data_IF_961709301995
#
_entry.id   IF_961709301995
#
_cell.length_a   1.000
_cell.length_b   1.000
_cell.length_c   1.000
_cell.angle_alpha   90.00
_cell.angle_beta   90.00
_cell.angle_gamma   90.00
#
_symmetry.space_group_name_H-M   'P 1'
#
loop_
_entity.id
_entity.type
_entity.pdbx_description
1 polymer ?
#
# COMPACT_ATOMS: atom_id res chain seq x y z
N UNK A 1 25.38 12.78 -11.07
CA UNK A 1 24.46 13.22 -11.18
C UNK A 1 23.57 13.38 -9.51
N UNK A 2 23.65 14.60 -9.03
CA UNK A 2 22.87 14.71 -7.49
C UNK A 2 21.47 14.48 -7.89
N UNK A 3 20.98 13.24 -7.68
CA UNK A 3 19.25 13.30 -7.48
C UNK A 3 18.28 14.30 -6.91
N UNK A 4 18.71 15.30 -7.23
CA UNK A 4 17.52 16.36 -6.53
C UNK A 4 16.29 16.05 -6.90
N UNK A 5 15.87 14.50 -6.53
CA UNK A 5 14.49 13.49 -6.47
C UNK A 5 13.60 14.27 -5.62
N UNK A 6 12.84 14.45 -6.41
CA UNK A 6 11.05 15.30 -6.12
C UNK A 6 11.02 14.69 -5.03
N UNK A 7 10.86 15.76 -3.80
CA UNK A 7 10.63 15.12 -2.38
C UNK A 7 9.10 15.65 -2.54
N UNK A 8 8.13 14.64 -2.75
CA UNK A 8 6.82 14.79 -1.88
C UNK A 8 6.71 14.70 -0.12
N UNK A 9 6.34 15.67 0.38
CA UNK A 9 6.05 15.37 1.89
C UNK A 9 4.71 15.06 2.20
N UNK A 10 4.36 13.94 2.37
CA UNK A 10 2.95 13.55 3.32
C UNK A 10 2.28 14.57 4.25
N UNK A 11 1.29 14.67 4.58
CA UNK A 11 0.87 15.52 5.82
C UNK A 11 1.78 15.15 7.30
N UNK A 12 1.62 13.98 7.09
CA UNK A 12 2.41 13.59 8.90
C UNK A 12 3.94 13.58 8.96
N UNK A 13 4.21 13.91 7.36
CA UNK A 13 5.86 14.10 7.39
C UNK A 13 6.62 15.70 7.64
N UNK A 14 5.07 16.41 6.81
CA UNK A 14 5.37 18.10 7.10
C UNK A 14 5.47 18.46 8.78
N UNK A 15 4.29 17.59 9.35
CA UNK A 15 4.01 17.93 10.91
C UNK A 15 5.17 17.49 11.21
N UNK A 16 5.69 16.48 11.27
CA UNK A 16 7.03 15.39 12.47
C UNK A 16 7.85 15.81 11.82
N UNK A 17 8.51 16.43 10.88
CA UNK A 17 9.52 16.34 10.01
C UNK A 17 10.30 18.18 10.64
N UNK A 18 9.15 18.59 11.47
CA UNK A 18 10.41 19.50 12.05
C UNK A 18 11.46 19.31 13.00
N UNK A 19 10.83 17.72 13.75
CA UNK A 19 12.00 17.67 14.98
C UNK A 19 13.20 16.95 13.89
N UNK A 20 14.65 17.17 14.75
CA UNK A 20 15.77 16.82 14.46
C UNK A 20 15.98 15.44 14.84
N UNK A 21 15.21 14.28 14.05
CA UNK A 21 15.50 12.67 14.53
C UNK A 21 14.78 12.10 13.33
N UNK A 22 14.74 10.83 13.05
CA UNK A 22 14.45 9.70 11.99
C UNK A 22 12.82 10.06 11.88
N UNK A 23 11.97 10.73 10.92
CA UNK A 23 10.62 10.69 10.73
C UNK A 23 9.54 10.15 11.58
N UNK A 24 10.10 8.60 11.42
CA UNK A 24 9.19 7.49 12.10
C UNK A 24 9.48 7.51 13.67
N UNK A 25 10.37 7.44 14.32
CA UNK A 25 10.70 7.79 15.62
C UNK A 25 10.64 9.47 16.48
N UNK A 26 10.14 9.97 15.56
CA UNK A 26 9.75 11.75 16.21
C UNK A 26 7.96 11.34 16.24
N UNK A 27 7.23 10.38 15.12
CA UNK A 27 6.07 9.60 15.19
C UNK A 27 5.66 9.67 16.69
N UNK A 28 6.64 7.68 16.48
CA UNK A 28 6.25 7.12 17.80
C UNK A 28 6.16 8.13 19.05
N UNK A 29 7.42 9.01 19.46
CA UNK A 29 7.39 9.74 20.60
C UNK A 29 6.41 10.93 20.57
N UNK A 30 5.84 11.18 19.89
CA UNK A 30 4.78 12.11 19.81
C UNK A 30 3.18 11.18 20.32
N UNK A 31 3.36 10.07 19.37
CA UNK A 31 2.06 9.23 20.16
C UNK A 31 2.34 8.64 21.05
N UNK A 32 3.30 8.13 21.84
CA UNK A 32 3.70 7.39 23.19
C UNK A 32 3.84 8.96 24.08
N UNK A 33 4.28 9.87 23.90
CA UNK A 33 4.28 11.07 24.67
C UNK A 33 2.54 11.60 25.33
N UNK A 34 1.87 11.32 24.07
CA UNK A 34 0.24 12.39 24.48
C UNK A 34 -0.37 10.46 25.16
N UNK A 35 0.42 9.63 25.01
CA UNK A 35 -0.18 8.09 25.43
C UNK A 35 0.06 8.41 27.66
N UNK A 36 1.51 8.29 27.67
CA UNK A 36 2.19 9.02 28.91
C UNK A 36 0.69 10.19 29.63
N UNK A 37 0.65 10.85 28.86
CA UNK A 37 -0.34 12.26 29.18
C UNK A 37 -1.87 11.64 29.78
N UNK A 38 -2.21 10.69 28.85
CA UNK A 38 -3.61 10.30 29.47
C UNK A 38 -3.21 9.68 30.22
N UNK A 39 -2.22 8.12 30.74
CA UNK A 39 -1.89 7.69 31.87
C UNK A 39 -1.68 8.15 32.95
N UNK A 40 -0.83 9.44 32.92
CA UNK A 40 -0.72 10.20 33.93
C UNK A 40 -2.18 10.96 34.60
N UNK A 41 -3.18 11.53 33.87
CA UNK A 41 -4.24 12.02 33.86
C UNK A 41 -5.00 10.87 34.27
N UNK A 42 -5.10 9.73 34.13
CA UNK A 42 -5.90 8.64 34.55
C UNK A 42 -5.43 8.52 35.66
N UNK A 43 -4.28 8.29 36.04
CA UNK A 43 -3.46 8.26 37.22
C UNK A 43 -4.37 8.96 38.63
N UNK A 44 -4.64 10.47 38.18
CA UNK A 44 -5.38 10.81 38.94
C UNK A 44 -6.70 10.85 39.61
N UNK A 45 -7.40 10.10 38.78
CA UNK A 45 -8.75 9.91 38.77
C UNK A 45 -9.10 8.08 39.04
N UNK A 46 -10.08 8.08 39.93
CA UNK A 46 -10.49 6.81 40.10
C UNK A 46 -11.11 6.05 38.73
N UNK A 47 -10.68 5.19 38.79
CA UNK A 47 -10.54 4.08 37.55
C UNK A 47 -10.62 4.86 36.35
N UNK A 48 -9.86 5.60 36.18
CA UNK A 48 -8.50 6.49 35.12
C UNK A 48 -7.68 5.73 34.18
N UNK A 49 -7.59 4.52 34.87
CA UNK A 49 -6.24 3.50 34.37
C UNK A 49 -7.45 2.58 33.87
N UNK A 50 -8.28 2.27 34.27
CA UNK A 50 -9.34 1.00 33.20
C UNK A 50 -9.10 1.21 31.85
N UNK A 51 -8.93 -0.01 31.30
CA UNK A 51 -8.27 -0.23 30.10
C UNK A 51 -7.48 0.92 29.30
N UNK A 52 -6.23 1.21 30.11
CA UNK A 52 -5.49 1.99 29.75
C UNK A 52 -4.63 1.13 28.71
N UNK A 53 -4.15 0.07 28.81
CA UNK A 53 -3.98 -1.03 27.57
C UNK A 53 -4.27 -0.30 26.41
N UNK A 54 -5.73 -0.51 26.76
CA UNK A 54 -6.76 -0.23 25.12
C UNK A 54 -5.83 0.98 24.46
N UNK A 55 -5.80 2.36 25.24
CA UNK A 55 -5.54 3.02 24.95
C UNK A 55 -4.26 2.94 24.53
N UNK A 56 -2.99 2.26 24.55
CA UNK A 56 -1.79 2.45 24.82
C UNK A 56 -1.73 1.77 23.35
N UNK A 57 -2.51 0.68 22.70
CA UNK A 57 -2.63 -0.13 21.26
C UNK A 57 -2.90 0.67 20.24
N UNK A 58 -4.13 1.39 21.07
CA UNK A 58 -4.95 2.64 19.78
C UNK A 58 -3.66 3.40 19.19
N UNK A 59 -2.79 4.63 20.29
CA UNK A 59 -2.07 5.14 20.37
C UNK A 59 -0.94 5.05 19.11
N UNK A 60 -0.43 3.64 19.73
CA UNK A 60 0.26 2.36 18.99
C UNK A 60 -0.30 2.52 17.27
N UNK A 61 -1.03 2.15 17.09
CA UNK A 61 -2.14 1.67 15.57
C UNK A 61 -1.77 3.20 15.12
N UNK A 62 -2.23 4.50 15.72
CA UNK A 62 -2.13 5.82 15.04
C UNK A 62 -1.03 5.75 14.32
N UNK A 63 0.36 5.71 15.41
CA UNK A 63 1.66 5.97 15.45
C UNK A 63 1.97 5.07 14.06
N UNK A 64 1.63 3.97 13.95
CA UNK A 64 1.28 2.88 12.62
C UNK A 64 1.28 3.40 11.57
N UNK A 65 0.11 3.69 11.43
CA UNK A 65 -0.90 4.42 10.45
C UNK A 65 -0.04 5.62 9.73
N UNK A 66 0.85 6.46 10.68
CA UNK A 66 0.99 7.70 10.23
C UNK A 66 2.48 7.27 9.82
N UNK A 67 3.38 6.10 10.21
CA UNK A 67 4.49 5.94 9.74
C UNK A 67 4.43 4.90 8.74
N UNK A 68 3.10 4.14 8.26
CA UNK A 68 2.51 3.26 7.03
C UNK A 68 2.86 4.19 5.58
N UNK A 69 2.05 5.46 6.28
CA UNK A 69 1.69 6.79 5.08
C UNK A 69 3.08 6.74 4.91
N UNK A 70 3.62 7.77 5.65
CA UNK A 70 5.39 7.92 4.93
C UNK A 70 6.11 7.07 4.37
N UNK A 71 5.76 5.45 5.03
CA UNK A 71 6.96 4.62 4.28
C UNK A 71 6.44 4.45 2.83
N UNK A 72 4.79 4.24 2.65
CA UNK A 72 4.27 4.37 1.01
C UNK A 72 4.48 5.29 0.33
N UNK A 73 4.86 6.98 1.03
CA UNK A 73 5.07 7.55 -0.47
C UNK A 73 6.29 7.96 -0.46
N UNK A 74 7.47 7.02 0.15
CA UNK A 74 8.68 7.12 0.01
C UNK A 74 8.47 5.66 -0.98
N UNK A 75 7.88 4.71 -1.01
CA UNK A 75 7.95 3.38 -1.87
C UNK A 75 7.61 4.19 -3.34
N UNK A 76 6.41 4.74 -3.05
CA UNK A 76 6.34 5.93 -4.76
C UNK A 76 6.96 6.64 -5.12
N UNK A 77 7.71 7.14 -4.16
CA UNK A 77 8.96 8.19 -4.86
C UNK A 77 10.07 7.48 -5.36
N UNK A 78 10.55 6.79 -5.01
CA UNK A 78 11.07 5.93 -5.41
C UNK A 78 10.92 4.52 -6.45
N UNK A 79 9.89 4.51 -6.49
CA UNK A 79 9.73 3.95 -7.98
C UNK A 79 9.48 4.38 -8.99
N UNK A 80 9.88 5.89 -9.56
CA UNK A 80 9.97 6.55 -10.52
C UNK A 80 10.95 6.56 -10.91
N UNK A 81 12.42 6.00 -10.77
CA UNK A 81 13.54 5.59 -11.84
C UNK A 81 12.96 4.74 -12.31
N UNK A 82 12.65 3.73 -11.52
CA UNK A 82 11.82 2.15 -12.33
C UNK A 82 11.13 2.24 -13.73
N UNK A 83 9.88 3.34 -13.31
CA UNK A 83 8.59 3.44 -14.14
C UNK A 83 9.74 4.22 -15.48
N UNK A 84 10.64 5.07 -15.36
CA UNK A 84 11.40 5.82 -16.49
C UNK A 84 12.32 4.54 -17.07
N UNK A 85 12.43 3.54 -16.99
CA UNK A 85 12.96 2.66 -17.69
C UNK A 85 12.02 2.03 -18.95
N UNK A 86 10.89 1.58 -18.41
CA UNK A 86 9.87 1.07 -18.97
C UNK A 86 9.05 1.91 -20.01
N UNK A 87 9.17 2.81 -19.58
CA UNK A 87 7.44 3.91 -20.14
C UNK A 87 8.02 4.50 -21.72
N UNK A 88 7.40 4.45 -22.94
CA UNK A 88 8.39 5.13 -24.09
C UNK A 88 7.64 6.74 -23.71
N UNK A 89 7.82 7.98 -22.84
CA UNK A 89 7.43 8.74 -22.87
C UNK A 89 8.73 9.76 -22.76
N UNK A 90 8.71 10.74 -23.24
CA UNK A 90 9.53 11.41 -22.87
C UNK A 90 9.83 12.19 -21.29
N UNK A 91 10.79 11.82 -20.45
CA UNK A 91 11.10 11.72 -19.00
C UNK A 91 10.73 13.15 -18.37
N UNK A 92 10.80 14.15 -18.76
CA UNK A 92 10.02 15.05 -18.41
C UNK A 92 8.43 15.30 -18.02
N UNK A 93 7.80 14.55 -19.11
CA UNK A 93 6.00 14.34 -19.22
C UNK A 93 6.04 13.72 -18.32
N UNK A 94 6.40 12.21 -18.45
CA UNK A 94 6.38 11.28 -17.43
C UNK A 94 6.51 11.69 -16.04
N UNK A 95 7.51 12.36 -15.48
CA UNK A 95 8.06 13.39 -14.59
C UNK A 95 6.75 14.23 -13.42
N UNK A 96 6.27 15.28 -14.76
CA UNK A 96 5.38 15.99 -14.18
C UNK A 96 3.79 15.26 -13.81
N UNK A 97 3.81 14.30 -15.29
CA UNK A 97 2.67 13.53 -14.59
C UNK A 97 2.66 12.79 -13.54
N UNK A 98 3.22 11.83 -13.17
CA UNK A 98 3.95 11.25 -11.97
C UNK A 98 3.92 11.75 -10.70
N UNK A 99 4.65 13.31 -10.50
CA UNK A 99 4.80 14.29 -9.78
C UNK A 99 3.41 14.71 -9.68
N UNK A 100 2.01 15.42 -10.21
CA UNK A 100 1.06 15.31 -10.40
C UNK A 100 0.09 14.70 -9.59
N UNK A 101 -0.01 13.28 -9.67
CA UNK A 101 -0.90 12.21 -9.11
C UNK A 101 0.22 11.91 -7.68
N UNK A 102 1.26 12.09 -7.04
CA UNK A 102 1.39 11.74 -6.36
C UNK A 102 1.13 12.42 -5.04
N UNK A 103 1.27 14.20 -5.73
CA UNK A 103 0.54 15.57 -5.29
C UNK A 103 -1.00 15.09 -4.72
N UNK A 104 -1.67 14.61 -5.75
CA UNK A 104 -3.20 14.03 -5.46
C UNK A 104 -2.97 13.28 -4.68
N UNK A 105 -2.54 12.31 -3.98
CA UNK A 105 -2.20 11.38 -3.09
C UNK A 105 -2.21 11.96 -1.77
N UNK A 106 -0.91 12.86 -1.80
CA UNK A 106 0.00 13.31 -0.35
C UNK A 106 -0.43 14.77 -0.05
N UNK A 107 -0.25 15.19 -1.04
CA UNK A 107 -0.40 17.39 -1.17
C UNK A 107 -1.98 17.61 -1.31
N UNK A 108 -2.40 17.55 -0.32
CA UNK A 108 -3.77 18.54 -1.19
C UNK A 108 -4.74 18.68 -0.37
N UNK A 109 -5.39 19.84 -0.56
CA UNK A 109 -7.07 20.20 0.58
C UNK A 109 -7.72 18.83 0.60
N UNK A 110 -7.88 17.79 -0.85
CA UNK A 110 -9.15 16.92 -0.35
C UNK A 110 -8.76 15.58 0.37
N UNK A 111 -7.42 15.53 0.38
CA UNK A 111 -6.67 14.38 1.68
C UNK A 111 -6.74 14.82 2.94
N UNK A 112 -6.96 16.26 3.25
CA UNK A 112 -7.74 17.29 4.10
C UNK A 112 -8.83 17.21 4.83
N UNK A 113 -9.73 17.41 3.84
CA UNK A 113 -11.31 17.09 3.50
C UNK A 113 -11.63 15.81 4.47
N UNK A 114 -10.92 14.55 3.59
CA UNK A 114 -11.28 13.38 4.04
C UNK A 114 -10.80 12.86 5.05
N UNK A 115 -9.96 13.59 5.81
CA UNK A 115 -8.99 13.06 6.92
C UNK A 115 -10.20 13.68 8.10
N UNK A 116 -11.05 14.87 8.01
CA UNK A 116 -11.74 15.68 9.11
C UNK A 116 -13.28 14.77 8.79
N UNK A 117 -13.26 14.55 7.29
CA UNK A 117 -14.50 13.96 7.43
C UNK A 117 -14.72 12.41 7.82
N UNK A 118 -13.49 11.46 8.10
CA UNK A 118 -13.55 10.49 8.43
C UNK A 118 -13.38 10.38 10.12
N UNK A 119 -12.22 11.23 10.75
CA UNK A 119 -12.04 11.98 11.76
C UNK A 119 -13.94 11.90 12.20
N UNK A 120 -14.52 13.22 11.84
CA UNK A 120 -16.03 13.61 12.34
C UNK A 120 -16.93 11.83 12.14
N UNK A 121 -17.36 10.97 11.27
CA UNK A 121 -17.90 10.09 11.52
C UNK A 121 -17.43 9.05 12.21
N UNK A 122 -16.30 8.89 12.71
CA UNK A 122 -15.36 8.03 13.87
C UNK A 122 -15.94 8.24 14.86
N UNK A 123 -15.81 9.77 15.19
CA UNK A 123 -15.93 10.39 16.46
C UNK A 123 -17.59 10.26 16.99
N UNK A 124 -18.54 10.20 15.78
CA UNK A 124 -20.03 10.00 15.86
C UNK A 124 -20.74 8.19 16.17
N UNK A 125 -19.50 7.16 15.51
CA UNK A 125 -19.39 5.79 15.82
C UNK A 125 -19.23 5.65 16.86
N UNK A 126 -17.83 6.06 16.97
CA UNK A 126 -17.12 5.80 18.47
C UNK A 126 -17.27 6.59 19.82
N UNK A 127 -18.53 7.54 19.73
CA UNK A 127 -18.66 8.10 20.88
C UNK A 127 -18.86 7.86 22.04
N UNK A 128 -20.16 6.39 21.91
CA UNK A 128 -20.10 6.02 23.49
C UNK A 128 -18.90 4.75 24.05
N UNK A 129 -18.24 4.52 23.15
CA UNK A 129 -16.91 3.74 23.41
C UNK A 129 -16.00 4.16 24.13
N UNK A 130 -16.17 5.86 23.42
CA UNK A 130 -15.07 6.55 24.54
C UNK A 130 -15.39 6.95 25.25
N UNK A 131 -16.77 7.28 25.76
CA UNK A 131 -17.32 8.11 26.76
C UNK A 131 -17.32 6.44 27.90
N UNK A 132 -17.92 5.06 27.55
CA UNK A 132 -17.79 4.04 28.66
C UNK A 132 -16.62 3.78 28.74
N UNK A 133 -15.44 3.92 28.14
CA UNK A 133 -14.24 3.12 28.49
C UNK A 133 -13.23 4.69 29.70
N UNK A 134 -14.38 5.70 29.37
CA UNK A 134 -13.67 6.48 30.18
C UNK A 134 -13.99 6.82 31.47
N UNK A 135 -13.41 7.45 32.91
CA UNK A 135 -13.99 8.07 33.97
C UNK A 135 -15.10 8.64 33.49
N UNK A 136 -15.66 8.88 34.66
CA UNK A 136 -16.83 10.07 34.17
C UNK A 136 -16.52 11.44 34.38
N UNK A 137 -15.05 11.66 34.46
CA UNK A 137 -14.47 12.64 34.59
C UNK A 137 -14.52 13.55 32.72
N UNK A 138 -14.77 15.19 32.78
CA UNK A 138 -15.03 15.53 31.74
C UNK A 138 -13.51 16.03 30.75
N UNK A 139 -12.65 16.40 31.58
CA UNK A 139 -10.91 16.43 31.07
C UNK A 139 -10.64 14.93 30.54
N UNK A 140 -10.82 14.19 30.93
CA UNK A 140 -10.47 12.57 30.44
C UNK A 140 -11.56 12.71 29.43
N UNK A 141 -12.22 12.69 29.09
CA UNK A 141 -13.26 12.33 28.07
C UNK A 141 -12.72 13.22 27.07
N UNK A 142 -12.61 14.43 27.06
CA UNK A 142 -12.24 15.37 25.94
C UNK A 142 -10.83 15.51 25.45
N UNK A 143 -10.20 14.38 26.32
CA UNK A 143 -8.30 14.65 26.10
C UNK A 143 -8.75 13.74 25.45
N UNK A 144 -9.43 12.10 25.31
CA UNK A 144 -9.47 10.74 24.59
C UNK A 144 -10.29 11.45 23.71
N UNK A 145 -11.09 12.29 23.36
CA UNK A 145 -12.22 12.10 22.44
C UNK A 145 -10.95 12.90 21.16
N UNK A 146 -9.93 13.77 21.67
CA UNK A 146 -9.28 14.94 20.69
C UNK A 146 -8.19 14.00 20.31
N UNK A 147 -7.04 13.50 21.24
CA UNK A 147 -6.78 12.41 20.17
C UNK A 147 -7.03 11.49 19.21
N UNK A 148 -7.97 10.78 19.69
CA UNK A 148 -9.14 9.79 18.70
C UNK A 148 -9.81 10.83 17.78
N UNK A 149 -9.59 11.80 17.42
CA UNK A 149 -10.34 13.01 16.66
C UNK A 149 -9.20 12.73 15.51
N UNK A 150 -7.98 13.22 16.24
CA UNK A 150 -6.90 13.87 15.71
C UNK A 150 -6.08 12.06 15.00
N UNK A 151 -6.20 10.80 15.66
CA UNK A 151 -5.85 9.57 15.34
C UNK A 151 -6.68 8.93 13.85
N UNK A 152 -7.76 9.26 13.76
CA UNK A 152 -8.79 9.03 12.97
C UNK A 152 -8.64 10.33 11.59
N UNK A 153 -8.28 11.31 12.42
CA UNK A 153 -8.22 12.75 10.79
C UNK A 153 -7.02 11.69 10.18
N UNK A 154 -6.05 11.37 10.71
CA UNK A 154 -4.65 10.74 9.97
C UNK A 154 -4.38 9.23 9.56
N UNK A 155 -5.66 8.54 9.99
CA UNK A 155 -6.52 7.68 9.22
C UNK A 155 -6.88 7.83 8.16
N UNK A 156 -8.24 8.96 8.16
CA UNK A 156 -8.44 9.29 6.32
C UNK A 156 -7.38 9.58 5.56
N UNK A 157 -6.55 10.72 6.06
CA UNK A 157 -5.77 10.71 5.08
C UNK A 157 -4.58 9.46 4.63
N UNK A 158 -4.57 8.59 5.12
CA UNK A 158 -4.04 7.66 4.91
C UNK A 158 -4.96 6.71 3.68
N UNK A 159 -6.15 7.00 4.35
CA UNK A 159 -7.58 6.00 3.10
C UNK A 159 -7.06 6.95 1.96
N UNK A 160 -7.32 7.87 2.09
CA UNK A 160 -7.51 8.90 0.59
C UNK A 160 -5.83 8.68 0.09
N UNK A 161 -4.50 8.68 0.40
CA UNK A 161 -3.79 8.23 -0.05
C UNK A 161 -3.69 6.79 -0.83
N UNK A 162 -4.44 5.77 -0.11
CA UNK A 162 -4.27 4.38 -0.52
C UNK A 162 -5.26 4.52 -1.81
N UNK A 163 -6.44 4.77 -1.46
CA UNK A 163 -7.32 5.06 -2.89
C UNK A 163 -7.13 5.75 -3.96
N UNK A 164 -6.25 6.90 -4.27
CA UNK A 164 -5.79 7.22 -5.33
C UNK A 164 -4.40 6.41 -5.54
N UNK A 165 -3.54 5.91 -4.78
CA UNK A 165 -2.11 4.87 -5.17
C UNK A 165 -3.27 4.43 -6.18
N UNK A 166 -4.57 3.54 -5.71
CA UNK A 166 -4.46 1.92 -6.88
C UNK A 166 -4.60 3.08 -8.12
N UNK A 167 -5.06 3.85 -8.50
CA UNK A 167 -5.29 4.82 -9.83
C UNK A 167 -3.74 4.97 -10.59
N UNK A 168 -2.89 4.76 -9.98
CA UNK A 168 -1.45 5.10 -10.71
C UNK A 168 -1.10 4.21 -11.69
N UNK A 169 -0.98 2.46 -11.08
CA UNK A 169 -0.64 1.25 -12.09
C UNK A 169 -1.82 1.51 -13.08
N UNK A 170 -2.98 1.53 -13.12
CA UNK A 170 -3.96 1.13 -14.14
C UNK A 170 -4.17 2.57 -15.03
N UNK A 171 -3.18 3.88 -14.41
CA UNK A 171 -3.37 4.75 -15.20
C UNK A 171 -1.58 5.07 -16.39
N UNK A 172 -0.98 3.69 -15.96
CA UNK A 172 -0.04 3.91 -16.98
C UNK A 172 0.04 2.76 -18.22
N UNK A 173 -1.69 2.06 -18.08
CA UNK A 173 -2.31 1.34 -19.32
C UNK A 173 -2.33 1.82 -20.45
N UNK A 174 -2.35 3.84 -19.96
CA UNK A 174 -2.38 4.75 -21.08
C UNK A 174 -0.81 4.80 -21.89
N UNK A 175 -0.05 4.79 -20.97
CA UNK A 175 1.60 4.96 -22.11
C UNK A 175 1.90 3.68 -22.42
N UNK A 176 2.69 3.98 -23.70
CA UNK A 176 3.24 2.88 -24.62
C UNK A 176 4.54 2.32 -23.51
N UNK A 177 4.33 0.91 -23.26
CA UNK A 177 5.93 0.54 -22.57
C UNK A 177 7.09 0.55 -23.52
N UNK A 178 7.68 1.26 -23.75
CA UNK A 178 9.36 0.17 -24.38
C UNK A 178 9.66 -0.95 -23.89
N UNK A 179 10.23 -1.59 -24.91
CA UNK A 179 9.95 -3.08 -24.36
C UNK A 179 11.04 -2.83 -25.10
N UNK A 180 12.45 -2.77 -24.29
CA UNK A 180 13.28 -3.74 -24.42
C UNK A 180 13.75 -4.73 -24.72
N UNK A 181 14.55 -5.37 -26.05
CA UNK A 181 15.25 -6.45 -26.42
C UNK A 181 15.53 -7.28 -25.04
N UNK A 182 16.15 -6.25 -24.26
CA UNK A 182 17.02 -6.68 -23.23
C UNK A 182 16.22 -6.75 -22.01
N UNK A 183 16.09 -7.87 -20.89
CA UNK A 183 15.65 -7.76 -19.67
C UNK A 183 14.53 -6.79 -18.81
N UNK A 184 15.12 -5.75 -18.78
CA UNK A 184 15.29 -3.96 -18.40
C UNK A 184 13.45 -4.07 -18.45
N UNK A 185 12.78 -4.14 -19.24
CA UNK A 185 11.32 -3.73 -18.74
C UNK A 185 10.52 -4.70 -18.21
N UNK A 186 10.74 -6.04 -17.92
CA UNK A 186 10.42 -7.11 -16.87
C UNK A 186 11.02 -6.52 -15.33
N UNK A 187 12.18 -5.81 -15.00
CA UNK A 187 12.53 -5.60 -14.17
C UNK A 187 11.52 -3.96 -13.46
N UNK A 188 10.88 -3.17 -14.60
CA UNK A 188 10.64 -2.15 -14.42
C UNK A 188 8.79 -2.40 -14.18
N UNK A 189 8.45 -3.47 -13.99
CA UNK A 189 6.92 -4.01 -14.34
C UNK A 189 6.81 -4.77 -12.74
N UNK A 190 8.23 -5.19 -12.76
CA UNK A 190 7.88 -6.15 -11.45
C UNK A 190 8.67 -5.43 -10.19
N UNK A 191 9.34 -4.48 -10.34
CA UNK A 191 9.60 -3.23 -9.07
C UNK A 191 8.05 -1.99 -8.57
N UNK A 192 7.14 -2.32 -9.71
CA UNK A 192 5.62 -1.65 -9.87
C UNK A 192 5.25 -2.74 -8.58
N UNK A 193 4.88 -3.90 -9.32
CA UNK A 193 4.44 -5.18 -8.88
C UNK A 193 5.28 -5.28 -6.98
N UNK A 194 6.53 -5.50 -6.82
CA UNK A 194 7.12 -5.30 -5.50
C UNK A 194 6.99 -4.75 -4.83
N UNK A 195 6.60 -2.93 -5.37
CA UNK A 195 6.62 -1.51 -4.16
C UNK A 195 4.80 -1.73 -4.02
N UNK A 196 3.69 -2.36 -4.32
CA UNK A 196 2.46 -2.38 -4.21
C UNK A 196 2.71 -3.61 -3.36
N UNK A 197 3.25 -4.52 -3.07
CA UNK A 197 3.67 -5.53 -1.85
C UNK A 197 4.05 -5.37 -0.68
N UNK A 198 4.83 -4.22 -0.73
CA UNK A 198 5.55 -3.59 0.41
C UNK A 198 4.95 -2.59 0.59
N UNK A 199 4.01 -1.98 0.28
CA UNK A 199 3.23 -1.25 0.74
C UNK A 199 2.26 -1.87 1.24
N UNK A 200 1.03 -3.02 0.46
CA UNK A 200 0.30 -4.14 1.25
C UNK A 200 0.94 -4.57 2.93
N UNK A 201 2.41 -5.37 2.22
CA UNK A 201 2.78 -5.74 3.91
C UNK A 201 2.53 -4.43 5.07
N UNK A 202 2.99 -3.25 5.10
CA UNK A 202 3.07 -1.88 5.37
C UNK A 202 1.24 -1.46 6.11
N UNK A 203 0.66 -1.93 5.31
CA UNK A 203 -1.05 -1.84 5.36
C UNK A 203 -1.42 -2.52 6.49
N UNK A 204 -1.13 -3.69 6.23
CA UNK A 204 -1.68 -4.98 7.04
C UNK A 204 -1.08 -5.14 8.06
N UNK A 205 -0.02 -4.58 8.12
CA UNK A 205 0.83 -4.91 10.06
C UNK A 205 -0.18 -3.48 10.18
N UNK A 206 0.05 -2.60 10.02
CA UNK A 206 -0.92 -1.11 10.75
C UNK A 206 -2.49 -2.01 10.76
N UNK A 207 -3.09 -2.73 10.24
CA UNK A 207 -4.49 -3.53 10.29
C UNK A 207 -4.71 -3.95 11.63
N UNK A 208 -3.85 -4.60 11.58
CA UNK A 208 -3.17 -6.02 12.17
C UNK A 208 -3.17 -5.13 13.91
N UNK A 209 -2.80 -4.37 13.99
CA UNK A 209 -2.68 -3.26 15.33
C UNK A 209 -3.58 -2.50 15.93
N UNK A 210 -4.60 -2.75 14.52
CA UNK A 210 -6.61 -2.08 15.13
C UNK A 210 -7.09 -3.34 15.25
N UNK A 211 -6.74 -4.18 14.41
CA UNK A 211 -7.54 -5.70 14.74
C UNK A 211 -7.25 -6.38 16.71
N UNK A 212 -5.78 -6.00 16.67
CA UNK A 212 -5.32 -6.72 18.69
C UNK A 212 -5.91 -5.41 19.09
N UNK A 213 -6.20 -4.34 19.59
CA UNK A 213 -6.74 -2.95 19.78
C UNK A 213 -7.98 -3.48 19.75
N UNK A 214 -8.96 -3.57 19.06
CA UNK A 214 -10.33 -4.50 18.93
C UNK A 214 -10.62 -5.45 19.96
N UNK A 215 -9.79 -6.44 19.77
CA UNK A 215 -9.91 -7.63 20.34
C UNK A 215 -9.47 -7.66 22.02
N UNK A 216 -8.63 -6.70 22.32
CA UNK A 216 -8.59 -6.49 23.58
C UNK A 216 -9.49 -5.69 24.67
N UNK A 217 -9.86 -4.88 23.51
CA UNK A 217 -11.12 -4.16 23.86
C UNK A 217 -11.99 -4.77 24.45
N UNK A 218 -13.13 -4.47 25.49
CA UNK A 218 -14.39 -4.98 25.61
C UNK A 218 -15.27 -4.50 24.83
N UNK A 219 -15.08 -4.02 23.80
CA UNK A 219 -16.20 -3.86 22.63
C UNK A 219 -15.64 -4.66 22.10
N UNK A 220 -14.83 -5.67 21.39
CA UNK A 220 -14.28 -6.79 20.47
C UNK A 220 -16.13 -7.69 19.79
N UNK A 221 -17.15 -7.02 20.54
CA UNK A 221 -18.16 -7.86 19.89
C UNK A 221 -19.47 -6.54 19.61
N UNK A 222 -18.81 -5.31 19.25
CA UNK A 222 -20.26 -4.65 18.52
C UNK A 222 -20.02 -4.40 17.33
N UNK A 223 -20.85 -4.66 16.77
CA UNK A 223 -21.40 -4.86 15.77
C UNK A 223 -20.71 -3.57 14.48
N UNK A 224 -20.96 -2.67 14.80
CA UNK A 224 -20.53 -1.35 14.05
C UNK A 224 -18.83 -1.40 13.96
N UNK A 225 -18.39 -1.77 15.14
CA UNK A 225 -17.05 -2.11 15.03
C UNK A 225 -16.14 -3.04 14.07
N UNK A 226 -16.80 -4.16 13.96
CA UNK A 226 -16.93 -5.58 13.12
C UNK A 226 -17.51 -4.88 12.02
N UNK A 227 -17.90 -4.14 11.25
CA UNK A 227 -18.73 -3.42 10.15
C UNK A 227 -16.91 -2.99 9.51
N UNK A 228 -16.37 -2.06 10.62
CA UNK A 228 -15.70 -1.23 9.87
C UNK A 228 -13.97 -2.12 9.61
N UNK A 229 -14.13 -2.81 10.55
CA UNK A 229 -12.72 -3.86 10.48
C UNK A 229 -13.35 -4.63 9.29
N UNK A 230 -14.27 -5.46 8.79
CA UNK A 230 -14.31 -6.05 7.25
C UNK A 230 -14.28 -5.47 6.31
N UNK A 231 -14.66 -3.74 6.38
CA UNK A 231 -14.68 -2.93 5.62
C UNK A 231 -13.28 -2.74 5.12
N UNK A 232 -12.33 -2.27 6.26
CA UNK A 232 -11.05 -2.26 6.79
C UNK A 232 -10.19 -3.19 5.84
N UNK A 233 -10.43 -4.26 5.72
CA UNK A 233 -10.07 -5.57 5.35
C UNK A 233 -10.01 -6.06 3.44
N UNK A 234 -11.38 -5.42 3.59
CA UNK A 234 -11.95 -5.38 2.24
C UNK A 234 -11.22 -4.65 1.32
N UNK A 235 -11.00 -3.67 2.06
CA UNK A 235 -9.97 -2.21 1.31
C UNK A 235 -8.56 -2.78 1.10
N UNK A 236 -7.79 -3.30 2.11
CA UNK A 236 -6.48 -3.90 2.44
C UNK A 236 -6.27 -5.13 1.15
N UNK A 237 -6.93 -6.25 0.70
CA UNK A 237 -7.49 -6.97 -0.16
C UNK A 237 -7.48 -6.41 -1.96
N UNK A 238 -8.61 -5.13 -1.52
CA UNK A 238 -8.75 -4.43 -2.78
C UNK A 238 -7.67 -3.65 -3.25
N UNK A 239 -6.67 -3.20 -2.39
CA UNK A 239 -5.52 -2.19 -2.75
C UNK A 239 -4.72 -3.13 -3.10
N UNK A 240 -4.62 -4.24 -2.33
CA UNK A 240 -3.45 -5.79 -3.43
C UNK A 240 -3.86 -5.86 -4.51
N UNK A 241 -4.94 -6.58 -5.07
CA UNK A 241 -5.26 -7.32 -6.17
C UNK A 241 -5.20 -6.58 -6.85
N UNK A 242 -6.45 -5.09 -7.04
CA UNK A 242 -6.47 -3.93 -7.93
C UNK A 242 -5.31 -3.83 -9.19
N UNK A 243 -4.58 -3.24 -8.32
CA UNK A 243 -2.77 -2.50 -9.30
C UNK A 243 -2.54 -4.23 -10.15
N UNK A 244 -2.43 -5.01 -9.45
CA UNK A 244 -1.69 -6.22 -9.55
C UNK A 244 -2.25 -7.41 -11.06
N UNK A 245 -3.82 -6.78 -11.00
CA UNK A 245 -4.85 -7.59 -11.91
C UNK A 245 -4.58 -6.37 -13.31
N UNK A 246 -3.89 -5.42 -12.79
CA UNK A 246 -3.73 -4.44 -14.26
C UNK A 246 -2.23 -4.72 -14.82
N UNK A 247 -1.60 -4.44 -13.89
CA UNK A 247 -0.19 -4.94 -14.34
C UNK A 247 -0.27 -6.37 -14.64
N UNK A 248 -0.78 -7.29 -14.18
CA UNK A 248 -0.77 -8.81 -14.97
C UNK A 248 -1.21 -8.37 -16.12
N UNK A 249 -2.49 -7.99 -16.57
CA UNK A 249 -2.96 -7.36 -17.90
C UNK A 249 -2.34 -7.05 -19.11
N UNK A 250 -0.80 -5.97 -18.09
CA UNK A 250 0.16 -5.38 -19.18
C UNK A 250 0.80 -6.17 -19.47
N UNK A 251 1.59 -7.02 -18.60
CA UNK A 251 2.23 -8.31 -19.07
C UNK A 251 2.03 -9.16 -19.94
N UNK A 252 1.25 -9.89 -19.70
CA UNK A 252 0.27 -11.00 -20.45
C UNK A 252 0.39 -10.11 -22.00
N UNK A 253 -0.59 -9.21 -22.21
CA UNK A 253 -0.58 -8.70 -23.25
C UNK A 253 0.63 -8.39 -23.98
N UNK A 254 1.45 -8.03 -23.12
CA UNK A 254 3.42 -7.54 -23.71
C UNK A 254 4.04 -9.02 -24.05
N UNK A 255 3.53 -9.90 -23.61
CA UNK A 255 3.96 -11.52 -23.70
C UNK A 255 3.54 -12.10 -25.01
N UNK A 256 2.21 -11.77 -24.87
CA UNK A 256 1.67 -12.21 -26.09
C UNK A 256 1.71 -11.58 -27.62
N UNK A 257 2.70 -10.24 -27.38
CA UNK A 257 2.65 -9.01 -28.59
C UNK A 257 4.30 -9.96 -29.08
N UNK A 258 5.08 -9.77 -27.96
CA UNK A 258 6.75 -10.36 -28.19
C UNK A 258 6.45 -11.89 -28.62
N UNK A 259 5.38 -12.53 -28.48
CA UNK A 259 5.59 -14.03 -28.77
C UNK A 259 4.90 -14.52 -30.38
N UNK A 260 4.04 -13.45 -30.98
CA UNK A 260 3.39 -12.85 -32.39
C UNK A 260 4.60 -12.63 -33.10
N UNK A 261 5.25 -11.62 -32.64
CA UNK A 261 5.88 -10.49 -33.41
C UNK A 261 7.52 -11.26 -33.89
N UNK A 262 8.03 -12.32 -32.79
CA UNK A 262 8.74 -13.24 -33.19
C UNK A 262 8.66 -14.81 -33.78
N UNK A 263 7.29 -15.05 -33.95
CA UNK A 263 6.87 -16.54 -34.57
C UNK A 263 7.21 -16.20 -36.26
N UNK A 264 6.61 -14.88 -36.78
CA UNK A 264 7.38 -14.30 -38.54
C UNK A 264 8.91 -14.94 -38.48
N UNK A 265 9.99 -14.84 -37.75
CA UNK A 265 11.66 -15.07 -37.85
C UNK A 265 11.16 -16.05 -37.37
N UNK A 266 10.78 -17.27 -36.62
CA UNK A 266 10.57 -18.36 -36.27
C UNK A 266 10.13 -19.28 -37.61
N UNK A 267 9.12 -18.87 -37.82
CA UNK A 267 8.75 -19.78 -39.29
C UNK A 267 9.99 -18.84 -40.83
N UNK A 268 10.26 -17.93 -40.88
CA UNK A 268 11.26 -17.60 -41.83
C UNK A 268 12.54 -18.48 -41.92
N UNK A 269 12.83 -18.77 -40.28
CA UNK A 269 13.94 -19.43 -40.05
C UNK A 269 13.93 -20.50 -40.76
N UNK A 270 12.44 -21.13 -40.07
CA UNK A 270 12.52 -22.82 -39.83
C UNK A 270 12.60 -23.00 -41.63
N UNK A 271 11.95 -22.32 -42.15
CA UNK A 271 11.96 -22.28 -43.89
C UNK A 271 12.92 -22.25 -44.59
N UNK A 272 13.95 -21.35 -44.34
CA UNK A 272 15.52 -21.26 -44.28
C UNK A 272 16.18 -22.65 -43.99
N UNK A 273 16.01 -23.48 -43.19
CA UNK A 273 16.71 -24.68 -42.27
C UNK A 273 16.25 -25.08 -43.06
N UNK A 274 15.12 -25.83 -43.09
CA UNK A 274 14.22 -27.00 -44.43
C UNK A 274 14.79 -26.47 -46.20
N UNK A 275 14.53 -25.28 -46.44
CA UNK A 275 15.44 -25.73 -48.02
C UNK A 275 16.99 -25.71 -47.73
N UNK A 276 17.87 -25.14 -46.97
CA UNK A 276 18.83 -25.22 -47.20
C UNK A 276 19.27 -25.71 -45.21
N UNK A 277 20.05 -27.05 -45.33
CA UNK A 277 20.14 -27.59 -43.85
C UNK A 277 22.00 -27.28 -43.34
N UNK A 278 21.94 -25.90 -43.54
CA UNK A 278 23.59 -26.06 -43.13
C UNK A 278 23.57 -26.29 -41.50
N UNK A 279 24.73 -26.21 -41.22
CA UNK A 279 24.74 -26.05 -39.55
C UNK A 279 24.60 -24.49 -39.13
N UNK A 280 24.78 -23.70 -39.73
CA UNK A 280 24.11 -22.23 -39.58
C UNK A 280 23.11 -22.23 -39.59
N UNK A 281 21.72 -22.26 -39.92
CA UNK A 281 20.91 -22.45 -40.17
C UNK A 281 19.81 -23.41 -39.22
N UNK A 282 20.71 -24.06 -38.79
CA UNK A 282 20.09 -25.53 -37.50
C UNK A 282 20.69 -24.61 -36.38
N UNK A 283 21.72 -23.63 -36.65
CA UNK A 283 22.07 -23.44 -35.07
C UNK A 283 21.55 -22.03 -34.62
N UNK A 284 21.16 -21.19 -35.66
CA UNK A 284 20.25 -20.08 -35.62
C UNK A 284 18.58 -20.59 -35.78
N UNK A 285 18.18 -21.78 -35.98
CA UNK A 285 17.00 -22.24 -35.63
C UNK A 285 16.41 -22.69 -34.36
N UNK A 286 17.73 -23.31 -33.80
CA UNK A 286 17.90 -23.34 -31.85
C UNK A 286 17.85 -22.03 -31.04
N UNK A 287 18.92 -21.39 -31.08
CA UNK A 287 19.01 -20.30 -30.82
C UNK A 287 17.44 -19.28 -30.70
N UNK A 288 16.62 -19.71 -31.99
CA UNK A 288 15.02 -18.98 -32.16
C UNK A 288 14.26 -19.75 -30.94
N UNK A 289 14.71 -21.00 -31.18
CA UNK A 289 13.88 -21.72 -30.00
C UNK A 289 14.03 -21.75 -28.58
N UNK A 290 15.30 -21.84 -28.25
CA UNK A 290 15.68 -21.01 -27.16
C UNK A 290 15.06 -20.06 -26.35
N UNK A 291 15.23 -18.82 -27.45
CA UNK A 291 14.72 -17.40 -27.32
C UNK A 291 12.84 -17.77 -27.11
N UNK A 292 12.59 -18.92 -27.70
CA UNK A 292 10.65 -18.66 -27.46
C UNK A 292 10.73 -19.38 -26.53
N UNK A 293 11.20 -20.23 -26.43
CA UNK A 293 11.38 -21.11 -25.18
C UNK A 293 11.16 -20.17 -23.42
N UNK A 294 12.46 -19.18 -23.37
CA UNK A 294 12.24 -18.24 -22.47
C UNK A 294 11.38 -17.23 -22.61
N UNK A 295 10.85 -16.84 -23.39
CA UNK A 295 9.76 -15.80 -23.61
C UNK A 295 8.17 -16.36 -23.31
N UNK A 296 8.32 -17.79 -23.75
CA UNK A 296 7.19 -18.29 -23.03
C UNK A 296 7.09 -18.64 -21.44
N UNK A 297 8.27 -19.02 -21.02
CA UNK A 297 8.39 -19.02 -19.51
C UNK A 297 8.43 -17.58 -18.74
N UNK A 298 8.56 -16.94 -19.52
CA UNK A 298 8.43 -15.43 -18.38
C UNK A 298 7.26 -15.35 -17.80
N UNK A 299 7.29 -15.33 -16.77
CA UNK A 299 6.09 -14.99 -15.45
C UNK A 299 5.55 -13.99 -16.08
N UNK A 300 4.18 -14.18 -15.72
CA UNK A 300 3.38 -12.87 -16.23
C UNK A 300 2.58 -11.90 -15.00
N UNK A 301 3.11 -12.94 -13.59
CA UNK A 301 2.62 -12.22 -12.35
C UNK A 301 4.21 -11.40 -11.79
N UNK A 302 3.44 -9.89 -11.37
CA UNK A 302 4.93 -9.31 -11.03
C UNK A 302 5.23 -9.39 -9.75
N UNK A 303 4.73 -10.54 -9.30
CA UNK A 303 5.13 -11.45 -7.96
C UNK A 303 5.13 -12.72 -7.91
N UNK A 304 6.15 -13.30 -7.01
CA UNK A 304 6.59 -14.64 -6.68
C UNK A 304 5.00 -15.40 -6.29
N UNK A 305 3.94 -15.73 -7.07
CA UNK A 305 2.84 -16.85 -6.18
C UNK A 305 2.80 -17.15 -5.10
N UNK A 306 4.21 -18.11 -4.24
CA UNK A 306 4.74 -18.27 -2.99
C UNK A 306 4.20 -16.82 -1.86
N UNK A 307 4.47 -16.06 -2.37
CA UNK A 307 4.23 -14.75 -1.90
C UNK A 307 2.78 -13.89 -1.38
N UNK A 308 2.05 -14.21 -2.83
CA UNK A 308 0.53 -14.11 -2.55
C UNK A 308 -0.38 -14.92 -1.78
N UNK A 309 0.32 -16.16 -1.88
CA UNK A 309 -0.29 -17.29 -1.01
C UNK A 309 0.20 -16.47 0.75
N UNK A 310 0.95 -15.73 1.01
CA UNK A 310 1.64 -15.51 2.73
C UNK A 310 0.29 -14.53 2.41
N UNK A 311 0.79 -13.47 1.92
CA UNK A 311 -0.52 -12.56 1.69
C UNK A 311 -1.75 -12.90 1.78
N UNK A 312 -2.43 -13.28 1.39
CA UNK A 312 -3.50 -14.14 1.48
C UNK A 312 -4.21 -14.76 2.83
N UNK A 313 -3.18 -15.95 3.47
CA UNK A 313 -3.41 -16.35 4.54
C UNK A 313 -3.08 -15.45 5.76
N UNK A 314 -2.15 -14.55 5.78
CA UNK A 314 -1.91 -13.75 6.82
C UNK A 314 -3.47 -12.34 6.95
N UNK A 315 -4.23 -12.70 5.71
CA UNK A 315 -5.36 -11.92 6.03
C UNK A 315 -6.48 -12.30 6.18
N UNK A 316 -6.47 -13.80 5.86
CA UNK A 316 -8.21 -14.43 5.82
C UNK A 316 -8.35 -14.91 7.09
N UNK A 317 -7.10 -15.24 7.87
CA UNK A 317 -6.57 -16.40 9.03
C UNK A 317 -7.69 -15.35 10.50
N UNK A 318 -7.36 -13.86 10.09
CA UNK A 318 -8.09 -12.81 11.22
C UNK A 318 -9.43 -12.71 10.90
N UNK A 319 -9.77 -12.82 9.25
CA UNK A 319 -10.84 -12.77 8.56
C UNK A 319 -11.73 -13.44 9.38
N UNK A 320 -11.74 -14.81 9.11
CA UNK A 320 -12.32 -16.02 9.38
C UNK A 320 -12.28 -16.35 10.92
N UNK A 321 -11.53 -16.09 11.28
CA UNK A 321 -11.73 -16.04 13.42
C UNK A 321 -12.78 -15.15 13.83
N UNK A 322 -12.29 -13.89 13.18
CA UNK A 322 -13.80 -12.59 13.66
C UNK A 322 -15.16 -13.32 13.20
N UNK A 323 -15.01 -13.78 11.62
CA UNK A 323 -16.55 -14.34 11.15
C UNK A 323 -16.88 -15.45 12.09
N UNK A 324 -16.01 -16.45 12.53
CA UNK A 324 -16.65 -17.70 13.17
C UNK A 324 -17.07 -17.22 14.77
N UNK A 325 -16.28 -16.11 15.51
CA UNK A 325 -16.60 -14.94 16.56
C UNK A 325 -17.99 -14.02 16.43
N UNK A 326 -18.18 -14.23 15.37
CA UNK A 326 -19.81 -13.51 15.31
C UNK A 326 -21.38 -14.32 14.71
N UNK A 327 -20.40 -15.50 14.48
CA UNK A 327 -21.34 -16.76 14.12
C UNK A 327 -22.10 -17.36 15.13
N UNK A 328 -20.72 -17.75 15.70
CA UNK A 328 -20.88 -18.80 17.01
C UNK A 328 -20.75 -17.75 18.35
#
# INVERSE_FOLDING_TARGET
MNNEGFQIKSYPEKIFGIIPMPKWLSILLFWEIIFLADYLIGHLLPNGLNHSIVFALLTLSFASICIGTIYCANILQNLYPHLSLFIDEPKEKLNEYYLKELKRCYEGFLPLIFGVMCAGVAMFSFRSFIIELSPADTLVISFRSAYVFVGFFFLGVSLWALVYAIKIPNSFTRFKIRVSTHQFAGNGLQALGSAYLKMSLAISITFLLIVITTLVSPYSVDKIVLIWLAIGALMIFGFFLLPQIGIHSIMSNEKSQRIRAFSHHLEEAMDNSLKDPSSENMQRLKELFELQQHLSNMNEWPFDVGSLWQLITALLIPIALAILEIVF
#
